data_IF_916462261176
#
_entry.id   IF_916462261176
#
_cell.length_a   1.000
_cell.length_b   1.000
_cell.length_c   1.000
_cell.angle_alpha   90.00
_cell.angle_beta   90.00
_cell.angle_gamma   90.00
#
_symmetry.space_group_name_H-M   'P 1'
#
loop_
_entity.id
_entity.type
_entity.pdbx_description
1 polymer ?
#
# COMPACT_ATOMS: atom_id res chain seq x y z
N UNK A 1 21.55 -33.74 -4.18
CA UNK A 1 21.58 -32.57 -3.68
C UNK A 1 20.82 -31.38 -4.26
N UNK A 2 19.60 -31.06 -3.44
CA UNK A 2 18.43 -30.45 -3.95
C UNK A 2 18.22 -29.08 -3.35
N UNK A 3 18.98 -28.01 -4.77
CA UNK A 3 18.70 -26.79 -4.37
C UNK A 3 17.58 -26.39 -3.90
N UNK A 4 17.55 -25.14 -2.51
CA UNK A 4 16.27 -24.89 -2.05
C UNK A 4 16.03 -24.03 -3.53
N UNK A 5 14.81 -24.05 -3.74
CA UNK A 5 14.06 -23.10 -4.69
C UNK A 5 13.49 -22.10 -3.63
N UNK A 6 14.40 -21.15 -3.96
CA UNK A 6 14.11 -19.58 -3.17
C UNK A 6 12.80 -19.22 -4.04
N UNK A 7 11.78 -19.42 -3.22
CA UNK A 7 10.91 -18.72 -3.66
C UNK A 7 10.95 -17.27 -4.49
N UNK A 8 11.05 -17.08 -5.70
CA UNK A 8 11.03 -16.21 -6.81
C UNK A 8 9.72 -15.26 -6.34
N UNK A 9 9.69 -14.67 -5.33
CA UNK A 9 8.38 -13.10 -5.17
C UNK A 9 8.56 -13.33 -6.21
N UNK A 10 7.35 -12.45 -7.25
CA UNK A 10 7.33 -12.22 -8.52
C UNK A 10 8.09 -11.04 -7.97
N UNK A 11 9.20 -10.38 -9.03
CA UNK A 11 10.22 -9.09 -8.63
C UNK A 11 9.12 -7.96 -8.82
N UNK A 12 9.12 -7.43 -7.32
CA UNK A 12 8.56 -6.55 -6.88
C UNK A 12 8.36 -5.45 -7.59
N UNK A 13 7.79 -5.05 -8.61
CA UNK A 13 7.13 -3.59 -9.22
C UNK A 13 7.46 -2.66 -8.63
N UNK A 14 7.47 -1.46 -9.11
CA UNK A 14 7.94 -0.45 -8.13
C UNK A 14 6.48 -0.35 -7.58
N UNK A 15 5.36 -0.49 -8.06
CA UNK A 15 3.79 -0.12 -7.71
C UNK A 15 3.83 -1.35 -6.48
N UNK A 16 3.94 -2.56 -6.40
CA UNK A 16 4.37 -3.61 -5.22
C UNK A 16 5.03 -3.06 -4.20
N UNK A 17 6.43 -2.64 -4.51
CA UNK A 17 7.18 -2.47 -3.02
C UNK A 17 6.57 -0.93 -2.70
N UNK A 18 5.82 -0.33 -3.08
CA UNK A 18 4.66 0.93 -2.52
C UNK A 18 3.92 0.19 -1.68
N UNK A 19 3.01 -0.13 -2.36
CA UNK A 19 1.80 -0.94 -1.26
C UNK A 19 2.52 -1.84 -0.52
N UNK A 20 3.66 -2.57 -0.34
CA UNK A 20 4.37 -3.48 0.61
C UNK A 20 4.91 -2.55 1.64
N UNK A 21 5.08 -1.79 1.32
CA UNK A 21 6.32 -0.10 2.20
C UNK A 21 5.58 0.51 3.08
N UNK A 22 4.15 0.75 2.26
CA UNK A 22 3.26 1.55 2.38
C UNK A 22 2.27 0.78 3.83
N UNK A 23 1.92 -0.61 3.55
CA UNK A 23 1.24 -1.05 4.68
C UNK A 23 2.60 -1.78 6.01
N UNK A 24 3.51 -1.86 5.49
CA UNK A 24 4.65 -1.38 6.73
C UNK A 24 4.04 -0.44 7.64
N UNK A 25 4.23 0.69 6.88
CA UNK A 25 4.30 1.91 7.86
C UNK A 25 2.86 2.21 7.96
N UNK A 26 1.94 1.44 7.77
CA UNK A 26 0.70 1.70 8.53
C UNK A 26 0.64 0.49 9.56
N UNK A 27 0.75 -0.43 9.37
CA UNK A 27 1.16 -1.17 10.52
C UNK A 27 2.12 -0.81 11.71
N UNK A 28 2.88 0.51 11.85
CA UNK A 28 3.82 0.97 12.47
C UNK A 28 3.21 1.90 13.17
N UNK A 29 1.91 2.72 12.34
CA UNK A 29 1.63 3.82 13.03
C UNK A 29 0.05 2.96 13.94
N UNK A 30 -0.01 1.76 13.65
CA UNK A 30 -0.99 0.79 14.99
C UNK A 30 -0.24 1.05 16.58
N UNK A 31 1.06 0.58 16.33
CA UNK A 31 1.92 1.30 17.65
C UNK A 31 1.65 2.66 18.23
N UNK A 32 2.15 3.68 16.94
CA UNK A 32 1.97 4.87 17.34
C UNK A 32 1.13 5.99 16.54
N UNK A 33 0.16 6.29 16.76
CA UNK A 33 -1.32 6.43 15.66
C UNK A 33 -0.79 8.15 15.21
N UNK A 34 -0.38 8.82 16.48
CA UNK A 34 0.01 10.16 15.97
C UNK A 34 1.39 9.99 15.46
N UNK A 35 1.98 9.41 15.40
CA UNK A 35 3.49 9.90 14.41
C UNK A 35 3.68 10.82 13.28
N UNK A 36 3.75 12.00 13.20
CA UNK A 36 3.71 13.48 11.95
C UNK A 36 4.87 12.73 11.35
N UNK A 37 5.68 12.17 11.48
CA UNK A 37 6.91 11.57 10.27
C UNK A 37 6.14 10.70 9.76
N UNK A 38 5.77 9.65 10.35
CA UNK A 38 5.50 8.28 9.26
C UNK A 38 4.02 8.38 8.36
N UNK A 39 3.10 9.29 9.05
CA UNK A 39 2.08 9.85 8.43
C UNK A 39 2.69 10.66 7.27
N UNK A 40 3.52 11.33 7.04
CA UNK A 40 4.31 12.29 6.11
C UNK A 40 4.89 11.39 4.68
N UNK A 41 5.28 10.28 5.52
CA UNK A 41 5.87 8.92 4.84
C UNK A 41 4.54 8.62 4.03
N UNK A 42 3.65 8.10 4.89
CA UNK A 42 2.35 7.23 4.07
C UNK A 42 1.87 8.28 3.02
N UNK A 43 2.01 9.50 2.92
CA UNK A 43 1.24 10.39 2.43
C UNK A 43 2.12 10.56 0.80
N UNK A 44 3.43 10.70 0.59
CA UNK A 44 4.31 10.56 0.08
C UNK A 44 4.23 9.55 -1.06
N UNK A 45 4.14 8.07 -0.28
CA UNK A 45 4.30 7.07 -0.71
C UNK A 45 2.43 7.01 -1.73
N UNK A 46 1.48 7.19 -1.07
CA UNK A 46 0.05 7.51 -1.50
C UNK A 46 -0.13 8.39 -2.57
N UNK A 47 1.09 9.79 -2.84
CA UNK A 47 1.51 9.59 -4.24
C UNK A 47 1.88 9.11 -5.49
N UNK A 48 3.07 8.78 -5.14
CA UNK A 48 3.76 8.26 -5.83
C UNK A 48 2.44 6.72 -6.58
N UNK A 49 2.00 5.82 -5.62
CA UNK A 49 0.91 5.05 -5.90
C UNK A 49 -0.11 5.38 -6.80
N UNK A 50 -0.60 6.68 -6.85
CA UNK A 50 -1.31 7.52 -7.59
C UNK A 50 -1.13 7.07 -8.78
N UNK A 51 0.37 7.98 -8.89
CA UNK A 51 1.06 8.35 -10.34
C UNK A 51 1.21 7.29 -10.90
N UNK A 52 1.72 5.75 -10.25
CA UNK A 52 1.71 4.92 -11.03
C UNK A 52 0.80 3.40 -11.88
N UNK A 53 -0.52 4.14 -10.36
CA UNK A 53 -1.51 3.46 -10.76
C UNK A 53 -2.21 4.31 -11.95
N UNK A 54 -2.06 5.97 -12.48
CA UNK A 54 -2.89 6.37 -13.36
C UNK A 54 -2.14 5.80 -14.41
N UNK A 55 -0.69 5.74 -15.13
CA UNK A 55 0.15 5.05 -15.23
C UNK A 55 -0.37 3.49 -16.67
N UNK A 56 -0.38 3.08 -15.58
CA UNK A 56 -0.90 1.82 -15.50
C UNK A 56 -2.25 1.53 -15.61
N UNK A 57 -3.45 2.20 -16.09
CA UNK A 57 -4.87 2.49 -15.75
C UNK A 57 -5.85 1.55 -14.74
N UNK A 58 -5.05 2.07 -13.69
CA UNK A 58 -5.33 0.78 -12.56
C UNK A 58 -6.56 1.88 -11.64
N UNK A 59 -8.01 1.88 -12.57
CA UNK A 59 -8.90 2.72 -11.53
C UNK A 59 -9.25 2.45 -10.46
N UNK A 60 -9.17 1.27 -9.90
CA UNK A 60 -10.16 0.53 -8.44
C UNK A 60 -8.53 1.05 -7.73
N UNK A 61 -7.46 0.66 -7.73
CA UNK A 61 -6.52 1.18 -6.77
C UNK A 61 -6.31 2.61 -6.55
N UNK A 62 -6.45 3.34 -7.48
CA UNK A 62 -6.99 4.77 -7.76
C UNK A 62 -7.79 5.33 -6.54
N UNK A 63 -9.18 4.53 -6.69
CA UNK A 63 -9.83 4.12 -5.72
C UNK A 63 -9.78 4.95 -4.33
N UNK A 64 -8.84 3.46 -4.22
CA UNK A 64 -8.68 2.97 -2.82
C UNK A 64 -7.31 3.81 -2.13
N UNK A 65 -6.58 4.32 -3.21
CA UNK A 65 -5.57 5.61 -2.48
C UNK A 65 -5.92 6.56 -2.11
N UNK A 66 -6.98 7.33 -3.22
CA UNK A 66 -8.04 8.55 -2.92
C UNK A 66 -8.53 7.97 -1.24
N UNK A 67 -9.52 6.92 -0.98
CA UNK A 67 -10.05 7.07 0.68
C UNK A 67 -9.03 6.62 1.29
N UNK A 68 -7.61 6.31 1.13
CA UNK A 68 -6.55 6.36 2.16
C UNK A 68 -5.97 7.99 2.65
N UNK A 69 -6.13 8.44 1.25
CA UNK A 69 -5.31 9.94 1.46
C UNK A 69 -6.33 10.55 2.48
N UNK A 70 -8.05 10.52 2.72
CA UNK A 70 -8.82 11.16 3.41
C UNK A 70 -8.92 10.97 4.92
N UNK A 71 -8.44 8.77 4.74
CA UNK A 71 -8.05 8.74 6.19
C UNK A 71 -6.73 9.51 6.59
N UNK A 72 -5.88 9.55 6.27
CA UNK A 72 -4.71 10.00 6.46
C UNK A 72 -4.89 11.42 6.78
N UNK A 73 -5.68 12.06 6.26
CA UNK A 73 -5.85 13.59 6.41
C UNK A 73 -6.88 13.99 7.62
N UNK A 74 -7.52 12.90 7.91
CA UNK A 74 -8.48 12.62 9.06
C UNK A 74 -7.43 13.04 10.64
N UNK A 75 -8.32 13.39 11.67
CA UNK A 75 -7.56 13.20 12.97
C UNK A 75 -7.06 11.82 13.45
N UNK A 76 -5.82 11.55 13.86
CA UNK A 76 -5.12 10.48 14.22
C UNK A 76 -5.90 9.57 15.24
N UNK A 77 -6.01 8.36 14.90
CA UNK A 77 -6.94 6.84 15.74
C UNK A 77 -6.94 6.18 15.48
N UNK A 78 -6.85 5.37 16.20
CA UNK A 78 -6.61 3.73 15.88
C UNK A 78 -7.20 3.53 14.25
N UNK A 79 -8.66 3.98 14.72
CA UNK A 79 -9.57 3.69 13.71
C UNK A 79 -9.53 4.02 12.18
N UNK A 80 -8.85 5.19 12.18
CA UNK A 80 -7.75 6.04 11.21
C UNK A 80 -6.86 4.61 10.67
N UNK A 81 -5.99 3.98 11.82
CA UNK A 81 -4.86 3.45 11.22
C UNK A 81 -5.32 2.05 10.56
N UNK A 82 -6.62 1.71 11.30
CA UNK A 82 -7.13 -0.06 10.67
C UNK A 82 -7.51 0.56 8.91
N UNK A 83 -8.09 1.91 8.98
CA UNK A 83 -8.23 1.81 7.27
C UNK A 83 -6.80 2.06 6.47
N UNK A 84 -6.16 2.68 7.66
CA UNK A 84 -4.87 2.64 6.33
C UNK A 84 -4.39 1.11 6.16
N UNK A 85 -4.21 0.34 6.93
CA UNK A 85 -4.07 -1.17 6.66
C UNK A 85 -4.78 -1.61 6.26
N UNK A 86 -6.30 -1.88 6.18
CA UNK A 86 -7.49 -2.24 5.00
C UNK A 86 -6.70 -2.48 3.82
N UNK A 87 -6.91 -1.14 3.59
CA UNK A 87 -6.89 -0.40 2.12
C UNK A 87 -5.47 -0.17 1.52
N UNK A 88 -4.12 -0.66 2.48
CA UNK A 88 -3.05 -1.13 1.97
C UNK A 88 -2.94 -2.85 1.62
N UNK A 89 -3.50 -3.58 2.36
CA UNK A 89 -4.24 -4.62 1.88
C UNK A 89 -4.38 -5.11 0.89
N UNK A 90 -5.48 -4.40 0.78
CA UNK A 90 -6.50 -4.51 -0.48
C UNK A 90 -6.10 -3.91 -1.82
N UNK A 91 -4.86 -2.80 -1.81
CA UNK A 91 -3.97 -2.60 -3.04
C UNK A 91 -3.36 -3.38 -3.33
N UNK A 92 -2.17 -4.00 -2.28
CA UNK A 92 -1.21 -5.46 -1.95
C UNK A 92 -2.16 -6.26 -3.62
N UNK A 93 -3.55 -6.47 -3.04
CA UNK A 93 -4.21 -7.69 -3.33
C UNK A 93 -4.12 -7.37 -4.83
N UNK A 94 -5.09 -6.47 -4.93
CA UNK A 94 -4.96 -6.20 -6.42
C UNK A 94 -4.15 -5.40 -7.53
N UNK A 95 -2.63 -5.55 -6.65
CA UNK A 95 -1.55 -5.29 -7.53
C UNK A 95 -0.96 -6.70 -7.80
N UNK A 96 -1.12 -7.35 -6.95
CA UNK A 96 -0.40 -9.02 -7.27
C UNK A 96 -1.88 -10.01 -7.90
N UNK A 97 -2.65 -9.73 -8.33
CA UNK A 97 -3.94 -9.91 -8.90
C UNK A 97 -3.36 -9.60 -10.33
N UNK A 98 -3.29 -8.54 -10.36
CA UNK A 98 -2.64 -7.77 -11.87
C UNK A 98 -1.55 -8.89 -12.37
N UNK A 99 -0.61 -8.78 -11.96
CA UNK A 99 0.83 -9.31 -11.96
C UNK A 99 0.26 -10.67 -12.19
N UNK A 100 -0.50 -11.20 -11.62
CA UNK A 100 -0.70 -12.99 -12.29
C UNK A 100 -1.80 -12.90 -12.89
N UNK A 101 -1.95 -11.76 -13.29
CA UNK A 101 -2.86 -12.46 -15.05
C UNK A 101 -4.23 -12.69 -14.50
N UNK A 102 -4.65 -12.50 -13.68
CA UNK A 102 -6.10 -13.34 -12.99
C UNK A 102 -6.98 -12.26 -12.92
N UNK A 103 -7.01 -11.00 -13.92
CA UNK A 103 -7.73 -9.99 -14.33
C UNK A 103 -8.05 -9.88 -15.29
#
# INVERSE_FOLDING_TARGET
MGQPRRPSFPLLDRLGELCTSGRDSAAYLWQVPNDMAVRAEISKKLVEIRAECEQQGRREMQRIVGELEIALAASPSPQQVEILQDGFDRLTKLWSAAKSGLL
#
